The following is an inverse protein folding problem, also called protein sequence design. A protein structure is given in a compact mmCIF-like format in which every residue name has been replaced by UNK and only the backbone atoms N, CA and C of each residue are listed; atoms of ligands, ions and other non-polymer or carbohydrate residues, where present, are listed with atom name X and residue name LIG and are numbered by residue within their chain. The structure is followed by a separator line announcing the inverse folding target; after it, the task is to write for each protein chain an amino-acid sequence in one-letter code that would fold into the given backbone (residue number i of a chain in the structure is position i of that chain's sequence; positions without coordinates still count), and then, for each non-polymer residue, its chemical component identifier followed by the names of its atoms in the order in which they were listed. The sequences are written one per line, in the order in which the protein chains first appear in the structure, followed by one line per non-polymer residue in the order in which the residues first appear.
data_IF_232779191211
#
_entry.id   IF_232779191211
#
_cell.length_a   1.000
_cell.length_b   1.000
_cell.length_c   1.000
_cell.angle_alpha   90.00
_cell.angle_beta   90.00
_cell.angle_gamma   90.00
#
_symmetry.space_group_name_H-M   'P 1'
#
loop_
_entity.id
_entity.type
_entity.pdbx_description
1 polymer ?
#
# COMPACT_ATOMS: atom_id res chain seq x y z
N UNK A 1 -2.40 31.13 3.37
CA UNK A 1 -2.37 30.70 2.25
C UNK A 1 -1.30 29.45 2.67
N UNK A 2 -1.45 28.35 1.40
CA UNK A 2 -1.24 26.91 1.81
C UNK A 2 -0.20 26.75 0.83
N UNK A 3 0.88 25.96 1.77
CA UNK A 3 1.80 25.68 0.79
C UNK A 3 1.95 25.30 -0.42
N UNK A 4 3.05 25.36 -1.12
CA UNK A 4 3.09 24.41 -2.31
C UNK A 4 3.66 23.41 -2.46
N UNK A 5 3.09 22.14 -3.09
CA UNK A 5 3.47 20.94 -2.74
C UNK A 5 4.38 20.64 -3.95
N UNK A 6 5.65 19.74 -3.16
CA UNK A 6 6.56 19.34 -3.83
C UNK A 6 6.48 17.88 -3.85
N UNK A 7 7.50 17.10 -4.55
CA UNK A 7 7.23 16.07 -5.54
C UNK A 7 7.37 15.17 -3.76
N UNK A 8 8.33 15.35 -3.29
CA UNK A 8 8.33 14.58 -2.05
C UNK A 8 7.05 14.44 -1.23
N UNK A 9 6.13 15.06 -0.83
CA UNK A 9 4.55 14.85 -0.68
C UNK A 9 4.24 13.91 -1.26
N UNK A 10 4.40 13.49 -2.65
CA UNK A 10 3.37 12.52 -3.48
C UNK A 10 4.10 11.26 -3.56
N UNK A 11 5.56 11.17 -3.23
CA UNK A 11 6.64 10.32 -3.43
C UNK A 11 6.05 8.73 -2.63
N UNK A 12 5.51 9.16 -1.15
CA UNK A 12 4.75 7.72 -0.26
C UNK A 12 3.93 7.41 -1.30
N UNK A 13 2.67 8.09 -1.38
CA UNK A 13 1.93 7.06 -2.46
C UNK A 13 2.02 6.76 -3.87
N UNK A 14 3.14 7.63 -4.54
CA UNK A 14 3.62 6.55 -5.56
C UNK A 14 4.03 5.12 -5.01
N UNK A 15 5.15 5.07 -4.23
CA UNK A 15 5.81 4.30 -3.96
C UNK A 15 4.63 2.86 -3.57
N UNK A 16 3.78 3.25 -2.94
CA UNK A 16 2.82 2.72 -2.43
C UNK A 16 2.21 1.96 -3.61
N UNK A 17 1.53 2.39 -4.89
CA UNK A 17 0.95 2.03 -5.71
C UNK A 17 1.99 1.03 -6.80
N UNK A 18 3.75 1.60 -6.65
CA UNK A 18 4.24 0.48 -7.52
C UNK A 18 4.18 -0.77 -7.13
N UNK A 19 4.21 -0.59 -5.55
CA UNK A 19 4.62 -1.99 -4.96
C UNK A 19 3.31 -2.92 -4.42
N UNK A 20 1.63 -2.29 -5.22
CA UNK A 20 0.35 -2.85 -4.75
C UNK A 20 0.44 -3.14 -6.37
N UNK A 21 0.94 -2.79 -7.37
CA UNK A 21 0.85 -3.38 -8.77
C UNK A 21 1.54 -4.32 -8.83
N UNK A 22 2.79 -4.57 -8.21
CA UNK A 22 4.29 -5.62 -8.33
C UNK A 22 3.66 -6.69 -8.07
N UNK A 23 3.04 -6.63 -6.47
CA UNK A 23 3.19 -7.66 -5.59
C UNK A 23 1.49 -8.28 -6.03
N UNK A 24 0.86 -7.70 -6.83
CA UNK A 24 -1.15 -8.28 -7.16
C UNK A 24 -0.89 -8.63 -8.38
N UNK A 25 -0.44 -7.40 -9.36
CA UNK A 25 -1.43 -7.39 -10.56
C UNK A 25 0.01 -8.13 -11.71
N UNK A 26 0.88 -7.74 -11.62
CA UNK A 26 2.17 -8.02 -12.80
C UNK A 26 2.48 -9.38 -13.24
N UNK A 27 2.25 -10.62 -11.77
CA UNK A 27 2.24 -12.08 -12.14
C UNK A 27 1.55 -12.42 -12.43
N UNK A 28 0.30 -11.63 -13.03
CA UNK A 28 -1.22 -12.39 -13.61
C UNK A 28 -1.80 -11.74 -14.78
N UNK A 29 -2.67 -12.64 -15.48
CA UNK A 29 -2.90 -12.48 -16.48
C UNK A 29 -3.60 -11.28 -16.37
N UNK A 30 -3.88 -9.94 -17.25
CA UNK A 30 -4.49 -8.97 -17.00
C UNK A 30 -6.07 -9.33 -17.47
N UNK A 31 -6.12 -10.12 -18.49
CA UNK A 31 -7.59 -11.05 -18.98
C UNK A 31 -8.41 -11.21 -18.10
N UNK A 32 -7.98 -11.33 -17.02
CA UNK A 32 -8.96 -12.32 -16.18
C UNK A 32 -9.14 -11.44 -15.01
N UNK A 33 -9.19 -9.89 -14.95
CA UNK A 33 -9.48 -9.15 -13.85
C UNK A 33 -10.90 -8.63 -14.72
N UNK A 34 -12.09 -8.10 -13.77
CA UNK A 34 -13.31 -7.57 -14.04
C UNK A 34 -12.82 -6.44 -12.76
N UNK A 35 -13.91 -5.48 -12.72
CA UNK A 35 -13.88 -4.35 -12.02
C UNK A 35 -14.27 -4.83 -10.54
N UNK A 36 -14.75 -6.22 -10.36
CA UNK A 36 -15.11 -6.08 -8.82
C UNK A 36 -14.09 -6.89 -8.14
N UNK A 37 -13.02 -7.67 -9.02
CA UNK A 37 -12.12 -8.98 -8.73
C UNK A 37 -11.07 -7.85 -8.41
N UNK A 38 -11.25 -6.61 -9.09
CA UNK A 38 -9.85 -5.80 -8.72
C UNK A 38 -9.95 -4.98 -7.57
N UNK A 39 -11.33 -4.25 -7.45
CA UNK A 39 -11.77 -3.69 -6.08
C UNK A 39 -11.37 -4.69 -4.86
N UNK A 40 -11.54 -5.78 -5.08
CA UNK A 40 -11.86 -6.85 -3.95
C UNK A 40 -9.89 -7.13 -3.69
N UNK A 41 -9.42 -7.27 -4.67
CA UNK A 41 -7.59 -7.33 -4.64
C UNK A 41 -7.41 -6.08 -3.77
N UNK A 42 -7.62 -4.82 -4.43
CA UNK A 42 -6.88 -3.14 -4.07
C UNK A 42 -7.21 -3.44 -1.96
N UNK A 43 -9.04 -3.81 -2.04
CA UNK A 43 -9.35 -3.72 -0.46
C UNK A 43 -8.73 -4.85 0.06
N UNK A 44 -8.37 -5.64 -0.31
CA UNK A 44 -7.91 -6.89 0.41
C UNK A 44 -6.40 -6.57 0.85
N UNK A 45 -5.36 -5.96 -0.19
CA UNK A 45 -3.77 -5.41 -0.17
C UNK A 45 -3.59 -4.48 1.01
N UNK A 46 -4.97 -3.47 0.83
CA UNK A 46 -4.60 -2.40 1.49
C UNK A 46 -4.65 -3.44 2.77
N UNK A 47 -5.87 -4.19 3.82
CA UNK A 47 -5.95 -4.59 4.56
C UNK A 47 -4.92 -5.35 5.16
N UNK A 48 -3.85 -5.82 4.55
CA UNK A 48 -3.15 -6.76 4.36
C UNK A 48 -1.60 -6.01 4.65
N UNK A 49 -1.40 -4.75 4.01
CA UNK A 49 -0.23 -3.41 3.87
C UNK A 49 -0.50 -3.55 5.39
N UNK A 50 -1.73 -3.14 5.93
CA UNK A 50 -1.90 -2.20 6.85
C UNK A 50 -1.63 -2.75 7.93
N UNK A 51 -2.46 -4.27 8.33
CA UNK A 51 -2.55 -4.73 9.41
C UNK A 51 -1.33 -5.99 10.05
N UNK A 52 -1.05 -6.33 8.69
CA UNK A 52 0.43 -7.81 8.32
C UNK A 52 1.38 -7.82 7.99
N UNK A 53 1.32 -6.99 7.15
CA UNK A 53 2.69 -6.65 6.21
C UNK A 53 3.77 -5.79 7.65
N UNK A 54 4.65 -6.97 7.43
CA UNK A 54 6.60 -6.68 8.16
C UNK A 54 6.86 -5.89 7.98
N UNK A 55 7.76 -5.07 8.13
CA UNK A 55 8.52 -3.96 7.88
C UNK A 55 9.84 -3.91 8.79
N UNK A 56 10.84 -3.74 8.39
CA UNK A 56 11.99 -3.91 9.29
C UNK A 56 12.26 -2.14 9.62
N UNK A 57 11.94 -1.15 9.01
CA UNK A 57 11.85 0.46 9.20
C UNK A 57 10.92 0.60 10.53
N UNK A 58 10.16 -0.59 10.92
CA UNK A 58 9.29 -0.51 11.57
C UNK A 58 9.12 -1.72 12.69
N UNK A 59 10.31 -1.20 13.16
CA UNK A 59 11.47 -2.43 14.27
C UNK A 59 10.08 -4.11 13.97
N UNK A 60 9.90 -4.14 12.80
CA UNK A 60 9.47 -5.74 12.11
C UNK A 60 8.13 -6.02 12.43
N UNK A 61 7.65 -5.16 12.78
CA UNK A 61 5.82 -4.67 12.87
C UNK A 61 4.96 -4.38 11.85
N UNK A 62 3.69 -4.55 11.81
CA UNK A 62 2.97 -3.88 10.82
C UNK A 62 3.07 -2.46 11.05
N UNK A 63 2.38 -1.86 10.12
CA UNK A 63 1.83 0.06 10.28
C UNK A 63 1.20 0.28 11.88
N UNK A 64 -0.42 -0.90 11.59
CA UNK A 64 -1.18 -0.77 12.94
C UNK A 64 -0.60 -0.81 13.66
N UNK A 65 0.50 -2.11 14.11
CA UNK A 65 0.86 -2.30 14.95
C UNK A 65 2.25 -1.21 15.54
N UNK A 66 3.07 -0.92 14.96
CA UNK A 66 3.72 0.07 14.90
C UNK A 66 3.18 1.89 15.83
N UNK A 67 1.71 1.97 15.03
CA UNK A 67 1.25 3.11 15.34
C UNK A 67 0.72 2.76 16.36
N UNK A 68 0.27 1.69 17.18
CA UNK A 68 -0.07 1.89 18.35
C UNK A 68 0.85 1.61 19.65
N UNK A 69 2.25 1.45 19.22
CA UNK A 69 2.85 1.55 20.01
C UNK A 69 3.95 3.09 20.43
N UNK A 70 3.31 4.17 19.49
CA UNK A 70 3.87 5.36 19.53
C UNK A 70 3.09 6.28 19.83
N UNK A 71 1.62 5.84 20.11
CA UNK A 71 0.45 6.42 20.64
C UNK A 71 0.13 6.49 22.09
#
# INVERSE_FOLDING_TARGET
MSRKGTPADNACIEWFHTVLKTETFYFHNRRKYNKDSITNIVKNYITFYNETRIQQRLNDQSPVQYRKLIA
#
